data_IF_528828552347
#
_entry.id   IF_528828552347
#
_cell.length_a   1.000
_cell.length_b   1.000
_cell.length_c   1.000
_cell.angle_alpha   90.00
_cell.angle_beta   90.00
_cell.angle_gamma   90.00
#
_symmetry.space_group_name_H-M   'P 1'
#
loop_
_entity.id
_entity.type
_entity.pdbx_description
1 polymer ?
#
# COMPACT_ATOMS: atom_id res chain seq x y z
N UNK A 1 -59.14 74.71 5.47
CA UNK A 1 -57.62 74.89 4.80
C UNK A 1 -57.16 72.76 4.52
N UNK A 2 -56.38 72.78 3.72
CA UNK A 2 -56.08 71.61 3.22
C UNK A 2 -54.53 72.15 4.16
N UNK A 3 -53.77 71.00 4.56
CA UNK A 3 -53.07 70.40 3.65
C UNK A 3 -52.55 68.82 4.07
N UNK A 4 -52.40 67.66 2.94
CA UNK A 4 -51.13 67.13 2.70
C UNK A 4 -50.87 65.95 3.86
N UNK A 5 -50.95 64.46 3.15
CA UNK A 5 -50.10 63.74 2.98
C UNK A 5 -50.82 62.27 3.51
N UNK A 6 -50.88 61.42 2.15
CA UNK A 6 -50.37 60.55 1.72
C UNK A 6 -50.03 59.55 1.88
N UNK A 7 -49.89 58.46 2.07
CA UNK A 7 -49.79 57.02 1.18
C UNK A 7 -49.68 55.75 1.77
N UNK A 8 -50.35 54.58 0.51
CA UNK A 8 -50.22 53.27 0.24
C UNK A 8 -51.02 52.25 1.40
N UNK A 9 -51.93 51.91 0.47
CA UNK A 9 -52.58 50.77 0.60
C UNK A 9 -52.17 49.63 -0.18
N UNK A 10 -52.45 48.35 0.78
CA UNK A 10 -51.98 47.05 0.29
C UNK A 10 -52.70 46.12 -0.37
N UNK A 11 -52.53 46.10 -1.67
CA UNK A 11 -52.71 45.25 -2.53
C UNK A 11 -51.55 44.01 -2.21
N UNK A 12 -52.36 42.91 -1.82
CA UNK A 12 -51.51 41.45 -1.61
C UNK A 12 -52.75 40.31 -2.24
N UNK A 13 -52.46 39.99 -3.33
CA UNK A 13 -53.01 39.15 -4.19
C UNK A 13 -52.49 38.08 -3.74
N UNK A 14 -52.92 36.85 -2.68
CA UNK A 14 -52.36 35.48 -2.54
C UNK A 14 -52.67 34.54 -3.71
N UNK A 15 -51.48 34.01 -4.72
CA UNK A 15 -51.84 33.42 -5.89
C UNK A 15 -51.22 31.96 -5.10
N UNK A 16 -52.52 30.79 -4.64
CA UNK A 16 -51.70 29.76 -4.49
C UNK A 16 -50.90 29.08 -5.40
N UNK A 17 -50.00 28.53 -5.88
CA UNK A 17 -49.32 27.91 -6.88
C UNK A 17 -49.24 26.77 -5.72
N UNK A 18 -49.96 25.58 -6.30
CA UNK A 18 -49.74 24.19 -5.99
C UNK A 18 -48.81 24.15 -7.13
N UNK A 19 -47.87 23.44 -6.34
CA UNK A 19 -46.45 22.48 -7.04
C UNK A 19 -46.43 21.00 -6.97
N UNK A 20 -47.68 20.87 -8.02
CA UNK A 20 -47.22 19.04 -8.05
C UNK A 20 -46.20 18.67 -8.92
N UNK A 21 -44.73 18.41 -7.70
CA UNK A 21 -44.17 17.57 -8.37
C UNK A 21 -44.26 16.45 -9.11
N UNK A 22 -44.01 16.32 -9.72
CA UNK A 22 -43.61 14.95 -11.00
C UNK A 22 -43.06 14.44 -10.11
N UNK A 23 -42.70 13.68 -9.51
CA UNK A 23 -41.88 12.79 -9.07
C UNK A 23 -42.00 11.72 -10.43
N UNK A 24 -41.04 12.44 -11.64
CA UNK A 24 -40.30 11.72 -12.58
C UNK A 24 -40.00 10.22 -12.12
N UNK A 25 -39.65 9.06 -11.72
CA UNK A 25 -39.13 7.44 -11.32
C UNK A 25 -38.47 7.57 -12.31
N UNK A 26 -36.93 8.66 -12.48
CA UNK A 26 -36.11 8.06 -12.81
C UNK A 26 -35.46 6.64 -11.88
N UNK A 27 -35.56 5.68 -12.60
CA UNK A 27 -35.45 4.40 -12.84
C UNK A 27 -33.58 4.51 -12.55
N UNK A 28 -33.13 4.44 -11.24
CA UNK A 28 -31.82 4.52 -10.58
C UNK A 28 -30.76 3.87 -11.37
N UNK A 29 -29.88 4.80 -12.09
CA UNK A 29 -28.79 3.97 -13.02
C UNK A 29 -28.13 3.10 -12.30
N UNK A 30 -27.75 2.11 -12.76
CA UNK A 30 -26.37 1.92 -12.15
C UNK A 30 -25.60 2.13 -11.66
N UNK A 31 -24.84 1.93 -10.30
CA UNK A 31 -24.12 2.75 -9.32
C UNK A 31 -22.48 2.04 -10.42
N UNK A 32 -21.50 2.65 -10.90
CA UNK A 32 -20.16 2.12 -11.78
C UNK A 32 -19.24 1.80 -11.20
N UNK A 33 -18.91 1.06 -10.81
CA UNK A 33 -17.65 0.82 -10.32
C UNK A 33 -16.53 0.11 -10.93
N UNK A 34 -15.10 1.55 -10.46
CA UNK A 34 -14.04 0.45 -11.21
C UNK A 34 -12.83 0.48 -10.32
N UNK A 35 -12.72 -1.05 -10.28
CA UNK A 35 -12.03 -1.66 -9.53
C UNK A 35 -10.10 -1.65 -10.06
N UNK A 36 -9.10 -1.30 -9.24
CA UNK A 36 -7.92 -1.09 -10.04
C UNK A 36 -7.25 -1.69 -9.19
N UNK A 37 -6.09 -2.66 -9.57
CA UNK A 37 -5.25 -3.61 -9.10
C UNK A 37 -4.42 -4.48 -9.39
N UNK A 38 -3.94 -5.57 -9.34
CA UNK A 38 -3.58 -6.71 -9.77
C UNK A 38 -4.33 -7.98 -9.33
N UNK A 39 -3.60 -8.68 -9.65
CA UNK A 39 -3.89 -10.42 -9.53
C UNK A 39 -5.14 -10.53 -8.01
N UNK A 40 -4.41 -9.75 -7.38
CA UNK A 40 -5.94 -10.06 -5.72
C UNK A 40 -6.88 -9.22 -6.19
N UNK A 41 -7.25 -8.69 -7.06
CA UNK A 41 -8.27 -7.67 -8.13
C UNK A 41 -8.79 -8.94 -9.03
N UNK A 42 -7.69 -9.78 -10.51
CA UNK A 42 -8.92 -10.29 -11.18
C UNK A 42 -8.71 -11.73 -10.78
N UNK A 43 -8.28 -12.23 -9.69
CA UNK A 43 -8.32 -14.07 -9.47
C UNK A 43 -9.69 -14.14 -8.91
N UNK A 44 -10.27 -14.87 -9.08
CA UNK A 44 -11.54 -15.30 -9.16
C UNK A 44 -12.58 -14.08 -9.23
N UNK A 45 -11.90 -13.35 -10.34
CA UNK A 45 -12.52 -12.07 -10.30
C UNK A 45 -14.05 -11.50 -9.54
N UNK A 46 -13.15 -10.56 -8.70
CA UNK A 46 -13.57 -9.72 -7.62
C UNK A 46 -14.29 -9.17 -8.12
N UNK A 47 -14.61 -8.00 -8.89
CA UNK A 47 -15.28 -7.41 -9.40
C UNK A 47 -16.78 -7.99 -9.62
N UNK A 48 -16.60 -9.35 -10.10
CA UNK A 48 -17.95 -10.02 -11.06
C UNK A 48 -18.51 -10.73 -8.83
N UNK A 49 -17.58 -10.73 -8.42
CA UNK A 49 -18.11 -11.38 -6.84
C UNK A 49 -19.01 -10.12 -6.42
N UNK A 50 -18.31 -9.07 -6.17
CA UNK A 50 -18.83 -8.04 -5.86
C UNK A 50 -20.21 -7.31 -6.38
N UNK A 51 -20.04 -7.56 -7.90
CA UNK A 51 -21.29 -7.01 -8.16
C UNK A 51 -22.67 -8.19 -7.96
N UNK A 52 -22.32 -9.46 -7.74
CA UNK A 52 -23.27 -10.19 -7.25
C UNK A 52 -23.99 -10.24 -6.02
N UNK A 53 -22.73 -9.55 -4.93
CA UNK A 53 -23.11 -9.05 -3.81
C UNK A 53 -24.00 -8.43 -3.56
N UNK A 54 -23.14 -7.22 -4.32
CA UNK A 54 -24.09 -6.05 -4.17
C UNK A 54 -25.67 -5.86 -4.55
N UNK A 55 -26.00 -6.28 -5.33
CA UNK A 55 -27.20 -6.60 -6.35
C UNK A 55 -28.51 -7.01 -5.51
N UNK A 56 -28.33 -7.46 -4.36
CA UNK A 56 -29.51 -7.53 -2.99
C UNK A 56 -29.43 -5.35 -2.28
N UNK A 57 -28.51 -5.04 -2.84
CA UNK A 57 -28.86 -3.71 -2.44
C UNK A 57 -29.30 -2.18 -3.21
N UNK A 58 -28.03 -2.52 -4.40
CA UNK A 58 -28.37 -1.39 -5.44
C UNK A 58 -27.71 -2.32 -7.15
N UNK A 59 -28.24 -2.08 -8.35
CA UNK A 59 -27.48 -2.39 -9.37
C UNK A 59 -26.62 -2.47 -9.64
N UNK A 60 -25.20 -2.72 -9.93
CA UNK A 60 -23.93 -2.21 -10.30
C UNK A 60 -23.40 -2.98 -11.65
N UNK A 61 -22.79 -1.90 -12.26
CA UNK A 61 -21.76 -2.27 -13.16
C UNK A 61 -20.28 -2.20 -12.84
N UNK A 62 -19.51 -3.40 -13.33
CA UNK A 62 -18.20 -3.42 -12.80
C UNK A 62 -17.15 -3.37 -13.64
N UNK A 63 -16.18 -2.18 -13.54
CA UNK A 63 -15.25 -2.76 -14.56
C UNK A 63 -13.58 -3.22 -13.84
N UNK A 64 -12.95 -3.55 -14.44
CA UNK A 64 -11.68 -3.57 -14.03
C UNK A 64 -10.59 -3.37 -14.56
N UNK A 65 -9.29 -2.63 -14.23
CA UNK A 65 -8.15 -2.01 -14.55
C UNK A 65 -6.91 -2.74 -13.74
N UNK A 66 -7.23 -4.36 -14.08
CA UNK A 66 -6.17 -4.91 -12.88
C UNK A 66 -4.46 -5.84 -14.13
N UNK A 67 -3.49 -6.11 -13.22
CA UNK A 67 -2.22 -6.80 -14.41
C UNK A 67 -1.55 -7.24 -13.15
N UNK A 68 -1.08 -8.47 -13.83
CA UNK A 68 -0.36 -9.32 -13.01
C UNK A 68 0.88 -8.81 -12.55
N UNK A 69 0.67 -8.74 -10.97
CA UNK A 69 2.25 -7.95 -10.46
C UNK A 69 1.97 -6.23 -10.48
N UNK A 70 1.08 -5.68 -11.09
CA UNK A 70 1.47 -4.47 -11.24
C UNK A 70 1.11 -3.44 -9.72
N UNK A 71 1.69 -2.61 -9.77
CA UNK A 71 1.31 -1.16 -8.41
C UNK A 71 1.01 -0.46 -8.95
N UNK A 72 -0.23 0.40 -8.10
CA UNK A 72 -0.78 1.31 -8.02
C UNK A 72 -0.25 2.65 -9.34
N UNK A 73 1.17 2.88 -9.05
CA UNK A 73 2.37 3.92 -9.87
C UNK A 73 2.16 2.97 -11.18
N UNK A 74 2.40 1.92 -11.36
CA UNK A 74 2.33 1.61 -12.59
C UNK A 74 1.33 2.04 -13.74
N UNK A 75 -0.06 1.82 -13.06
CA UNK A 75 -0.92 2.00 -13.83
C UNK A 75 -1.20 3.73 -13.93
N UNK A 76 -0.96 3.90 -13.04
CA UNK A 76 -0.69 5.80 -13.30
C UNK A 76 0.53 6.06 -14.25
N UNK A 77 1.80 5.67 -14.11
CA UNK A 77 2.54 5.99 -15.54
C UNK A 77 2.36 5.57 -16.50
N UNK A 78 1.77 4.40 -16.62
CA UNK A 78 1.52 3.75 -18.24
C UNK A 78 0.65 4.74 -18.71
N UNK A 79 -0.12 5.93 -18.00
CA UNK A 79 -1.77 6.36 -18.43
C UNK A 79 -2.45 5.16 -18.78
N UNK A 80 -3.03 4.16 -17.90
CA UNK A 80 -3.64 3.37 -18.43
C UNK A 80 -5.17 3.83 -17.23
N UNK A 81 -4.62 4.02 -15.77
CA UNK A 81 -5.50 4.48 -14.81
C UNK A 81 -6.60 5.80 -15.52
N UNK A 82 -5.91 6.93 -16.01
CA UNK A 82 -6.42 8.30 -16.77
C UNK A 82 -7.01 7.68 -18.26
N UNK A 83 -6.46 6.63 -18.72
CA UNK A 83 -7.31 6.40 -20.09
C UNK A 83 -8.95 5.52 -19.71
N UNK A 84 -9.12 4.88 -18.49
CA UNK A 84 -9.64 4.26 -18.03
C UNK A 84 -10.78 5.04 -17.72
N UNK A 85 -10.58 6.26 -17.00
CA UNK A 85 -11.30 7.37 -16.29
C UNK A 85 -11.59 7.82 -17.07
N UNK A 86 -11.12 8.03 -18.61
CA UNK A 86 -11.53 9.22 -19.31
C UNK A 86 -12.73 8.14 -20.22
N UNK A 87 -12.90 6.68 -20.07
CA UNK A 87 -13.75 6.19 -20.95
C UNK A 87 -15.27 6.34 -20.39
N UNK A 88 -15.55 6.30 -19.51
CA UNK A 88 -17.06 6.72 -18.85
C UNK A 88 -16.61 6.88 -17.45
N UNK A 89 -17.61 7.79 -16.95
CA UNK A 89 -17.68 8.20 -15.44
C UNK A 89 -18.00 7.06 -14.46
N UNK A 90 -17.04 6.86 -13.35
CA UNK A 90 -17.58 5.89 -12.77
C UNK A 90 -17.76 6.46 -11.07
N UNK A 91 -18.56 6.38 -10.64
CA UNK A 91 -19.51 6.27 -8.94
C UNK A 91 -18.36 6.26 -8.19
N UNK A 92 -17.86 4.89 -7.99
CA UNK A 92 -16.83 4.80 -7.25
C UNK A 92 -15.17 3.83 -7.74
N UNK A 93 -14.08 4.34 -7.30
CA UNK A 93 -12.95 3.67 -7.78
C UNK A 93 -12.61 2.85 -6.37
N UNK A 94 -12.34 1.71 -6.50
CA UNK A 94 -11.99 0.63 -5.08
C UNK A 94 -10.22 -0.05 -5.94
N UNK A 95 -9.18 0.95 -4.87
CA UNK A 95 -7.59 0.41 -5.46
C UNK A 95 -7.08 -0.43 -4.24
N UNK A 96 -6.23 -1.12 -4.96
CA UNK A 96 -5.50 -2.18 -4.43
C UNK A 96 -4.10 -2.09 -4.99
N UNK A 97 -3.47 -1.76 -4.05
CA UNK A 97 -1.95 -1.62 -4.39
C UNK A 97 -1.03 -2.93 -4.10
N UNK A 98 0.17 -3.01 -4.60
CA UNK A 98 0.65 -4.59 -4.75
C UNK A 98 1.15 -5.48 -3.12
N UNK A 99 0.43 -7.14 -3.66
CA UNK A 99 0.48 -8.13 -2.99
C UNK A 99 1.86 -7.76 -1.71
N UNK A 100 2.66 -7.24 -1.97
CA UNK A 100 4.53 -7.30 -1.48
C UNK A 100 4.30 -5.88 -0.90
N UNK A 101 3.20 -4.92 -0.44
CA UNK A 101 3.15 -3.96 0.67
C UNK A 101 3.45 -4.29 1.71
N UNK A 102 4.79 -3.67 2.14
CA UNK A 102 4.89 -3.89 3.56
C UNK A 102 6.88 -4.00 3.49
N UNK A 103 7.38 -4.81 4.32
CA UNK A 103 9.21 -4.77 4.58
C UNK A 103 9.71 -5.00 3.52
N UNK A 104 10.77 -4.25 3.07
CA UNK A 104 11.65 -4.69 1.77
C UNK A 104 12.09 -6.14 1.42
N UNK A 105 11.63 -6.66 0.08
CA UNK A 105 12.30 -8.18 0.13
C UNK A 105 13.04 -8.37 -1.00
N UNK A 106 14.28 -9.19 -1.11
CA UNK A 106 14.62 -9.41 -2.31
C UNK A 106 14.00 -10.50 -2.64
N UNK A 107 13.78 -10.48 -3.94
CA UNK A 107 13.65 -11.51 -5.21
C UNK A 107 14.36 -11.43 -6.54
N UNK A 108 14.94 -12.82 -6.62
CA UNK A 108 16.05 -12.75 -7.76
C UNK A 108 17.55 -12.30 -7.48
N UNK A 109 17.30 -11.73 -6.30
CA UNK A 109 19.04 -10.80 -6.11
C UNK A 109 18.29 -9.83 -5.95
N UNK A 110 17.47 -9.03 -6.16
CA UNK A 110 16.74 -7.59 -6.69
C UNK A 110 15.48 -7.07 -5.07
N UNK A 111 16.36 -6.42 -4.74
CA UNK A 111 15.14 -5.63 -3.51
C UNK A 111 14.03 -5.74 -4.84
N UNK A 112 12.60 -6.08 -4.40
CA UNK A 112 11.45 -5.47 -4.87
C UNK A 112 10.45 -5.26 -3.54
N UNK A 113 10.67 -3.64 -3.84
CA UNK A 113 9.69 -3.15 -3.17
C UNK A 113 8.37 -2.91 -3.26
N UNK A 114 7.36 -2.46 -2.91
CA UNK A 114 6.48 -1.82 -2.63
C UNK A 114 6.56 -0.69 -1.37
N UNK A 115 7.06 0.58 -1.70
CA UNK A 115 7.59 1.39 -0.64
C UNK A 115 5.87 1.68 -0.46
N UNK A 116 5.81 1.46 0.91
CA UNK A 116 4.23 2.50 1.44
C UNK A 116 4.53 3.82 1.14
N UNK A 117 5.30 4.49 1.04
CA UNK A 117 5.58 6.04 0.48
C UNK A 117 5.33 6.10 -1.13
N UNK A 118 5.64 5.18 -2.07
CA UNK A 118 4.94 4.85 -3.10
C UNK A 118 3.95 4.62 -3.63
N UNK A 119 3.32 3.96 -2.36
CA UNK A 119 1.50 3.66 -2.28
C UNK A 119 0.61 4.62 -1.84
N UNK A 120 1.23 5.52 -0.73
CA UNK A 120 0.65 6.72 -0.40
C UNK A 120 0.88 7.43 -1.60
N UNK A 121 1.86 8.56 -2.39
CA UNK A 121 2.41 9.04 -3.39
C UNK A 121 1.10 8.36 -4.58
N UNK A 122 1.00 7.15 -4.85
CA UNK A 122 0.02 6.47 -5.87
C UNK A 122 -1.48 6.88 -5.41
N UNK A 123 -2.03 6.41 -4.12
CA UNK A 123 -3.41 6.89 -3.79
C UNK A 123 -3.77 8.27 -3.87
N UNK A 124 -2.50 9.33 -3.28
CA UNK A 124 -3.33 10.66 -3.62
C UNK A 124 -3.00 11.22 -4.38
N UNK A 125 -2.40 10.53 -5.95
CA UNK A 125 -2.36 10.83 -7.38
C UNK A 125 -3.59 10.22 -7.67
N UNK A 126 -4.01 9.16 -7.38
CA UNK A 126 -5.38 8.44 -7.82
C UNK A 126 -6.59 9.43 -7.14
N UNK A 127 -7.08 10.14 -5.72
CA UNK A 127 -7.47 10.60 -5.42
C UNK A 127 -8.01 11.86 -5.68
N UNK A 128 -6.80 12.31 -6.19
CA UNK A 128 -6.81 14.20 -7.02
C UNK A 128 -7.48 13.94 -8.92
N UNK A 129 -6.86 12.67 -8.95
CA UNK A 129 -7.79 12.12 -10.22
C UNK A 129 -8.99 11.99 -10.46
N UNK A 130 -9.52 11.52 -9.41
CA UNK A 130 -11.25 10.62 -9.17
C UNK A 130 -11.92 11.71 -8.66
N UNK A 131 -11.39 13.03 -8.04
CA UNK A 131 -12.35 14.39 -7.41
C UNK A 131 -12.90 15.10 -8.58
N UNK A 132 -11.61 14.92 -9.48
CA UNK A 132 -12.40 16.05 -10.73
C UNK A 132 -13.49 15.19 -11.54
N UNK A 133 -13.95 13.34 -11.42
CA UNK A 133 -14.86 12.89 -11.70
C UNK A 133 -16.09 12.67 -10.62
N UNK A 134 -16.21 13.13 -9.62
CA UNK A 134 -16.42 13.33 -8.41
C UNK A 134 -16.50 12.03 -8.07
N UNK A 135 -15.95 11.31 -8.42
CA UNK A 135 -15.79 9.61 -7.79
C UNK A 135 -15.38 9.17 -6.33
N UNK A 136 -16.05 8.69 -5.58
CA UNK A 136 -15.88 8.21 -4.27
C UNK A 136 -14.85 7.08 -4.48
N UNK A 137 -13.47 7.10 -3.70
CA UNK A 137 -12.36 6.75 -3.36
C UNK A 137 -12.23 5.69 -2.52
N UNK A 138 -11.92 4.17 -2.73
CA UNK A 138 -12.21 3.14 -1.66
C UNK A 138 -10.88 2.29 -1.87
N UNK A 139 -10.36 2.48 -0.24
CA UNK A 139 -9.14 1.73 -0.46
C UNK A 139 -8.85 0.51 -0.01
N UNK A 140 -8.91 -0.51 -1.05
CA UNK A 140 -8.62 -2.32 -0.49
C UNK A 140 -7.76 -2.50 0.38
N UNK A 141 -7.62 -2.10 1.38
CA UNK A 141 -6.66 -3.07 2.50
C UNK A 141 -6.43 -4.21 2.58
N UNK A 142 -5.81 -4.69 2.03
CA UNK A 142 -5.70 -6.55 1.77
C UNK A 142 -5.52 -6.90 2.78
N UNK A 143 -4.93 -8.60 2.84
CA UNK A 143 -4.23 -9.21 3.50
C UNK A 143 -2.72 -9.23 3.61
N UNK A 144 -1.89 -9.78 4.36
CA UNK A 144 -0.52 -10.44 3.92
C UNK A 144 -0.40 -11.45 3.54
N UNK A 145 0.61 -11.81 2.83
CA UNK A 145 0.94 -13.53 2.55
C UNK A 145 1.08 -14.51 3.70
N UNK A 146 0.46 -15.52 3.54
CA UNK A 146 0.39 -16.68 4.86
C UNK A 146 1.74 -17.13 5.64
N UNK A 147 2.83 -16.43 5.25
CA UNK A 147 4.29 -17.04 5.97
C UNK A 147 4.73 -15.96 6.45
N UNK A 148 3.84 -14.65 6.52
CA UNK A 148 4.05 -13.62 6.72
C UNK A 148 2.91 -12.65 7.78
N UNK A 149 2.41 -12.75 8.43
CA UNK A 149 1.04 -12.78 9.17
C UNK A 149 1.68 -11.12 9.92
N UNK A 150 2.75 -11.10 10.21
CA UNK A 150 3.37 -9.76 10.76
C UNK A 150 2.98 -8.79 9.87
N UNK A 151 2.86 -8.83 8.43
CA UNK A 151 2.93 -7.21 7.94
C UNK A 151 1.34 -7.38 7.63
N UNK A 152 0.29 -7.41 8.70
CA UNK A 152 -1.14 -7.08 8.19
C UNK A 152 -1.15 -5.68 9.62
N UNK A 153 -0.46 -5.45 10.06
CA UNK A 153 -0.70 -4.15 10.41
C UNK A 153 0.16 -2.71 10.03
N UNK A 154 1.29 -3.26 9.31
CA UNK A 154 2.03 -2.08 8.62
C UNK A 154 1.00 -1.94 6.79
N UNK A 155 0.61 -2.76 6.41
CA UNK A 155 -0.29 -2.95 5.29
C UNK A 155 -1.20 -1.98 5.43
N UNK A 156 -2.32 -2.47 7.15
CA UNK A 156 -3.13 -1.65 7.30
C UNK A 156 -3.21 -0.32 7.18
N UNK A 157 -2.28 -0.25 8.04
CA UNK A 157 -2.14 1.20 8.61
C UNK A 157 -1.75 2.45 7.49
N UNK A 158 -1.10 1.78 6.28
CA UNK A 158 -0.30 2.85 5.48
C UNK A 158 -2.14 2.77 4.77
N UNK A 159 -2.68 1.83 4.43
CA UNK A 159 -4.37 2.33 4.18
C UNK A 159 -5.08 3.81 4.66
N UNK A 160 -4.91 2.99 6.07
CA UNK A 160 -5.67 4.16 6.73
C UNK A 160 -5.48 5.20 7.18
N UNK A 161 -4.12 5.42 6.72
CA UNK A 161 -3.12 7.15 6.99
C UNK A 161 -3.96 7.72 5.64
N UNK A 162 -3.34 7.04 4.64
CA UNK A 162 -3.45 7.81 3.29
C UNK A 162 -4.54 7.74 3.20
N UNK A 163 -5.69 7.24 3.34
CA UNK A 163 -7.63 7.26 3.40
C UNK A 163 -7.50 8.40 4.22
N UNK A 164 -7.49 8.43 5.34
CA UNK A 164 -8.03 9.88 6.15
C UNK A 164 -7.20 11.26 5.48
N UNK A 165 -6.25 10.94 4.75
CA UNK A 165 -5.55 12.12 4.47
C UNK A 165 -6.72 12.93 2.99
N UNK A 166 -6.80 11.94 2.48
CA UNK A 166 -7.16 11.65 1.41
C UNK A 166 -9.02 12.12 0.99
N UNK A 167 -9.47 11.50 2.41
CA UNK A 167 -11.18 11.26 2.65
C UNK A 167 -11.09 9.95 2.01
N UNK A 168 -10.75 9.21 1.79
CA UNK A 168 -11.13 7.92 1.31
C UNK A 168 -12.04 6.70 2.06
N UNK A 169 -12.87 6.13 2.15
CA UNK A 169 -13.06 4.96 2.72
C UNK A 169 -12.06 3.68 2.69
N UNK A 170 -11.79 3.31 3.64
CA UNK A 170 -10.64 1.87 3.99
C UNK A 170 -11.85 0.77 4.50
N UNK A 171 -11.48 -0.31 3.01
CA UNK A 171 -12.12 -1.55 3.42
C UNK A 171 -11.75 -2.28 3.98
N UNK A 172 -11.54 -2.92 5.26
CA UNK A 172 -10.31 -3.42 6.24
C UNK A 172 -10.79 -5.41 5.87
N UNK A 173 -10.27 -5.43 5.08
CA UNK A 173 -9.86 -6.95 4.01
C UNK A 173 -8.81 -7.57 4.95
N UNK A 174 -8.44 -6.91 5.26
CA UNK A 174 -6.94 -8.09 5.52
C UNK A 174 -7.44 -8.36 7.52
N UNK A 175 -8.27 -7.49 8.23
CA UNK A 175 -8.42 -7.58 9.18
C UNK A 175 -9.72 -8.58 9.44
N UNK A 176 -10.27 -8.61 8.62
CA UNK A 176 -11.58 -9.99 8.12
C UNK A 176 -10.69 -11.18 7.95
N UNK A 177 -9.87 -11.42 6.97
CA UNK A 177 -9.40 -12.34 7.17
C UNK A 177 -8.68 -13.02 7.80
N UNK A 178 -7.89 -12.08 8.40
CA UNK A 178 -6.61 -12.07 9.98
C UNK A 178 -7.63 -12.91 10.80
N UNK A 179 -9.36 -12.15 11.53
CA UNK A 179 -10.18 -12.53 12.20
C UNK A 179 -10.49 -13.83 12.00
N UNK A 180 -10.76 -14.28 10.47
CA UNK A 180 -11.42 -15.76 10.23
C UNK A 180 -10.01 -16.91 10.86
N UNK A 181 -8.79 -16.02 11.06
CA UNK A 181 -7.86 -17.13 11.03
C UNK A 181 -6.70 -17.23 10.20
N UNK A 182 -6.72 -16.37 8.79
CA UNK A 182 -5.41 -16.19 8.00
C UNK A 182 -5.32 -17.80 7.76
N UNK A 183 -4.21 -18.07 7.87
CA UNK A 183 -3.83 -19.61 7.08
C UNK A 183 -4.18 -20.95 8.20
N UNK A 184 -4.49 -20.53 9.30
CA UNK A 184 -5.11 -21.89 9.95
C UNK A 184 -6.72 -21.49 9.94
N UNK A 185 -7.62 -20.74 8.80
CA UNK A 185 -9.09 -20.86 8.93
C UNK A 185 -9.25 -22.25 8.25
N UNK A 186 -9.84 -22.77 8.95
CA UNK A 186 -10.68 -24.18 9.03
C UNK A 186 -12.12 -24.45 8.34
N UNK A 187 -12.51 -23.19 8.55
CA UNK A 187 -14.20 -23.14 7.81
C UNK A 187 -14.29 -22.44 6.44
N UNK A 188 -12.99 -21.76 5.78
CA UNK A 188 -13.41 -20.77 4.57
C UNK A 188 -11.56 -21.17 4.03
N UNK A 189 -11.44 -21.53 2.78
CA UNK A 189 -10.04 -21.60 2.11
C UNK A 189 -9.92 -19.97 1.89
N UNK A 190 -9.19 -19.21 2.48
CA UNK A 190 -8.73 -17.99 2.52
C UNK A 190 -7.35 -17.64 1.04
N UNK A 191 -6.73 -18.69 1.06
CA UNK A 191 -5.23 -18.67 0.36
C UNK A 191 -5.47 -19.63 -0.60
N UNK A 192 -4.92 -19.29 -1.25
CA UNK A 192 -4.83 -20.37 -2.97
C UNK A 192 -4.27 -21.00 -2.45
N UNK A 193 -3.06 -22.30 -2.93
CA UNK A 193 -2.36 -22.96 -2.38
C UNK A 193 -0.50 -22.53 -2.52
N UNK A 194 -0.42 -21.24 -2.68
CA UNK A 194 0.73 -20.14 -2.73
C UNK A 194 0.66 -19.52 -1.64
N UNK A 195 0.16 -19.69 -0.72
CA UNK A 195 -0.22 -18.86 0.30
C UNK A 195 -0.33 -17.34 0.05
N UNK A 196 -0.62 -17.12 -1.11
CA UNK A 196 -0.47 -15.34 -1.46
C UNK A 196 -1.11 -14.83 -1.89
N UNK A 197 -2.17 -15.63 -3.33
CA UNK A 197 -3.37 -15.27 -4.26
C UNK A 197 -4.84 -15.93 -3.13
N UNK A 198 -6.01 -15.17 -3.21
CA UNK A 198 -7.17 -15.55 -2.62
C UNK A 198 -7.34 -16.78 -3.53
N UNK A 199 -7.97 -17.86 -2.72
CA UNK A 199 -8.77 -19.07 -3.08
C UNK A 199 -10.32 -18.34 -3.08
N UNK A 200 -11.09 -18.94 -3.89
CA UNK A 200 -12.54 -18.92 -4.05
C UNK A 200 -13.12 -18.02 -2.93
N UNK A 201 -12.86 -18.37 -2.01
CA UNK A 201 -13.86 -17.87 -0.76
C UNK A 201 -13.20 -16.94 -0.10
N UNK A 202 -11.88 -16.95 -0.59
CA UNK A 202 -11.07 -15.29 0.27
C UNK A 202 -11.48 -14.43 -0.84
N UNK A 203 -11.60 -14.55 -2.00
CA UNK A 203 -12.06 -13.67 -3.32
C UNK A 203 -13.44 -12.93 -2.23
N UNK A 204 -14.69 -14.05 -1.97
CA UNK A 204 -15.72 -13.42 -1.06
C UNK A 204 -16.27 -12.99 0.00
N UNK A 205 -14.92 -13.02 0.80
CA UNK A 205 -14.73 -12.38 2.06
C UNK A 205 -14.40 -10.96 1.43
N UNK A 206 -13.80 -10.74 0.70
CA UNK A 206 -12.64 -9.50 -0.06
C UNK A 206 -14.24 -8.75 -0.74
N UNK A 207 -14.80 -9.31 -1.16
CA UNK A 207 -15.95 -9.19 -1.93
C UNK A 207 -17.28 -8.06 -1.18
N UNK A 208 -17.33 -9.33 -0.22
CA UNK A 208 -18.84 -8.63 1.35
C UNK A 208 -17.79 -7.79 2.02
N UNK A 209 -16.45 -7.90 2.18
CA UNK A 209 -16.18 -6.44 3.12
C UNK A 209 -16.16 -5.26 2.25
N UNK A 210 -15.94 -5.19 0.82
CA UNK A 210 -15.56 -4.01 0.37
C UNK A 210 -17.37 -3.75 -0.39
N UNK A 211 -17.98 -4.78 -0.04
CA UNK A 211 -19.67 -4.15 -0.33
C UNK A 211 -19.61 -3.32 0.65
N UNK A 212 -19.57 -3.76 2.24
CA UNK A 212 -19.97 -3.41 3.62
C UNK A 212 -19.45 -1.97 3.56
N UNK A 213 -17.99 -1.67 3.29
CA UNK A 213 -17.63 -0.50 2.46
C UNK A 213 -18.29 0.96 2.07
N UNK A 214 -18.72 0.09 0.51
CA UNK A 214 -19.26 1.28 -0.40
C UNK A 214 -20.68 1.70 0.20
N UNK A 215 -21.52 0.23 0.89
CA UNK A 215 -22.76 0.98 0.32
C UNK A 215 -23.47 1.04 2.25
N UNK A 216 -22.41 0.77 3.39
CA UNK A 216 -22.87 1.12 4.76
C UNK A 216 -23.53 -0.05 5.12
N UNK A 217 -24.22 -1.33 4.21
CA UNK A 217 -24.94 -2.42 4.58
C UNK A 217 -23.78 -3.50 4.64
N UNK A 218 -24.33 -4.76 5.55
CA UNK A 218 -23.93 -5.90 5.49
C UNK A 218 -25.03 -6.29 4.43
N UNK A 219 -23.97 -7.13 2.81
CA UNK A 219 -24.62 -8.02 1.88
C UNK A 219 -24.77 -9.19 2.49
N UNK A 220 -26.60 -9.08 1.85
CA UNK A 220 -26.52 -10.93 1.70
C UNK A 220 -25.56 -11.45 1.02
N UNK A 221 -25.16 -12.99 1.75
CA UNK A 221 -24.01 -14.02 1.08
C UNK A 221 -24.58 -15.53 0.51
N UNK A 222 -25.11 -14.80 -0.83
CA UNK A 222 -25.77 -15.76 -1.31
C UNK A 222 -23.85 -17.12 -1.94
N UNK A 223 -24.63 -18.18 -2.41
CA UNK A 223 -23.38 -18.39 -3.30
C UNK A 223 -23.43 -18.34 -4.86
N UNK A 224 -22.28 -17.86 -5.55
CA UNK A 224 -22.09 -17.43 -6.85
C UNK A 224 -21.36 -18.39 -7.87
N UNK A 225 -22.89 -18.49 -8.22
CA UNK A 225 -22.36 -19.66 -9.72
C UNK A 225 -21.95 -18.77 -11.08
N UNK A 226 -21.20 -19.75 -11.67
CA UNK A 226 -20.78 -19.18 -12.57
C UNK A 226 -19.84 -17.48 -13.08
N UNK A 227 -18.80 -17.64 -11.96
CA UNK A 227 -17.81 -16.34 -12.02
C UNK A 227 -16.94 -16.78 -13.22
N UNK A 228 -16.88 -15.89 -14.21
CA UNK A 228 -15.42 -15.93 -14.93
C UNK A 228 -14.41 -16.03 -14.87
N UNK A 229 -13.56 -17.05 -14.74
CA UNK A 229 -12.28 -16.47 -14.61
C UNK A 229 -11.50 -15.79 -15.59
N UNK A 230 -10.70 -14.30 -15.10
CA UNK A 230 -9.92 -13.73 -15.92
C UNK A 230 -8.06 -14.41 -15.91
N UNK A 231 -7.89 -14.44 -17.13
CA UNK A 231 -6.14 -14.26 -17.36
C UNK A 231 -5.51 -13.76 -16.70
N UNK A 232 -3.81 -13.47 -16.89
CA UNK A 232 -2.89 -12.13 -16.17
C UNK A 232 -2.73 -11.10 -16.79
N UNK A 233 -3.86 -10.80 -17.64
CA UNK A 233 -4.12 -9.27 -18.26
C UNK A 233 -5.57 -9.26 -17.84
N UNK A 234 -6.15 -9.84 -17.00
CA UNK A 234 -7.75 -9.51 -16.59
C UNK A 234 -8.67 -9.74 -17.66
N UNK A 235 -8.66 -10.35 -18.68
CA UNK A 235 -9.26 -10.81 -19.55
C UNK A 235 -10.15 -12.46 -19.68
N UNK A 236 -11.34 -12.30 -19.94
CA UNK A 236 -12.32 -13.37 -19.44
C UNK A 236 -10.98 -14.98 -20.33
N UNK A 237 -10.73 -15.99 -19.31
CA UNK A 237 -10.16 -17.02 -20.26
C UNK A 237 -11.35 -17.86 -20.42
N UNK A 238 -11.89 -17.74 -20.51
CA UNK A 238 -13.87 -18.90 -20.68
C UNK A 238 -13.83 -19.62 -19.92
N UNK A 239 -13.38 -19.53 -18.74
CA UNK A 239 -13.27 -20.75 -17.69
C UNK A 239 -14.44 -20.06 -16.67
N UNK A 240 -15.31 -21.07 -15.87
CA UNK A 240 -16.26 -20.46 -14.58
C UNK A 240 -15.84 -21.31 -13.05
N UNK A 241 -15.86 -20.35 -12.63
CA UNK A 241 -15.84 -21.51 -10.86
C UNK A 241 -17.28 -21.18 -10.35
N UNK A 242 -17.97 -21.46 -9.50
CA UNK A 242 -18.95 -21.39 -8.48
C UNK A 242 -17.97 -21.22 -7.18
N UNK A 243 -18.76 -20.04 -6.15
CA UNK A 243 -17.85 -19.63 -5.16
C UNK A 243 -19.04 -19.68 -3.72
N UNK A 244 -19.52 -20.91 -3.04
CA UNK A 244 -20.07 -21.46 -2.31
C UNK A 244 -19.96 -21.99 -1.27
N UNK A 245 -19.03 -20.89 0.07
CA UNK A 245 -19.09 -20.87 1.15
C UNK A 245 -20.42 -21.64 2.24
N UNK A 246 -19.85 -22.24 3.15
CA UNK A 246 -20.59 -23.65 3.92
C UNK A 246 -21.58 -22.98 4.91
N UNK A 247 -22.13 -22.81 5.50
CA UNK A 247 -22.92 -22.48 6.50
C UNK A 247 -22.05 -21.44 7.71
N UNK A 248 -21.44 -22.77 7.94
CA UNK A 248 -20.07 -21.98 8.53
C UNK A 248 -19.32 -21.35 8.72
N UNK A 249 -19.11 -21.65 7.39
CA UNK A 249 -18.11 -20.30 6.77
C UNK A 249 -19.08 -18.97 6.76
N UNK A 250 -20.10 -19.12 6.19
CA UNK A 250 -20.92 -17.79 6.23
C UNK A 250 -20.82 -16.99 7.53
N UNK A 251 -21.47 -17.83 8.41
CA UNK A 251 -21.31 -17.31 9.80
C UNK A 251 -19.90 -16.83 10.48
N UNK A 252 -19.01 -17.65 10.20
CA UNK A 252 -17.59 -17.11 10.37
C UNK A 252 -17.33 -15.98 9.80
N UNK A 253 -17.91 -15.44 8.59
CA UNK A 253 -17.93 -14.32 7.81
C UNK A 253 -18.58 -13.21 8.78
N UNK A 254 -20.01 -13.68 8.96
CA UNK A 254 -20.84 -12.68 9.56
C UNK A 254 -20.25 -12.34 10.59
N UNK A 255 -20.07 -12.84 11.77
CA UNK A 255 -19.39 -12.41 12.67
C UNK A 255 -17.51 -11.78 12.66
N UNK A 256 -17.08 -12.16 11.67
CA UNK A 256 -15.80 -11.25 11.71
C UNK A 256 -16.37 -10.14 11.38
N UNK A 257 -17.09 -9.51 10.00
CA UNK A 257 -17.41 -8.69 9.68
C UNK A 257 -18.60 -7.84 10.74
N UNK A 258 -19.05 -8.36 11.36
CA UNK A 258 -19.46 -7.36 12.97
C UNK A 258 -18.52 -7.28 13.79
N UNK A 259 -17.59 -7.88 14.19
CA UNK A 259 -16.65 -7.45 14.97
C UNK A 259 -15.63 -6.75 14.65
N UNK A 260 -15.28 -6.73 13.41
CA UNK A 260 -14.25 -5.63 12.34
C UNK A 260 -15.09 -4.03 12.22
N UNK A 261 -16.29 -4.15 11.63
CA UNK A 261 -17.35 -2.77 11.70
C UNK A 261 -17.99 -2.66 12.67
N UNK A 262 -18.18 -3.48 13.26
CA UNK A 262 -19.29 -3.27 14.80
C UNK A 262 -18.65 -2.41 16.07
N UNK A 263 -17.15 -2.54 15.98
CA UNK A 263 -16.77 -1.53 17.25
C UNK A 263 -17.12 0.24 16.33
N UNK A 264 -18.08 0.49 16.24
CA UNK A 264 -19.00 1.45 15.98
C UNK A 264 -18.70 2.74 16.18
N UNK A 265 -19.30 3.65 15.36
CA UNK A 265 -18.89 5.13 15.63
C UNK A 265 -17.11 5.44 15.25
N UNK A 266 -16.26 4.70 14.76
CA UNK A 266 -14.94 5.14 14.13
C UNK A 266 -14.31 4.33 13.27
N UNK A 267 -15.36 3.83 12.41
CA UNK A 267 -14.73 2.92 11.22
C UNK A 267 -14.28 3.41 10.35
N UNK A 268 -13.85 4.50 10.37
CA UNK A 268 -12.98 5.55 9.66
C UNK A 268 -11.42 5.42 9.79
N UNK A 269 -11.17 4.99 11.07
CA UNK A 269 -9.82 5.23 12.19
C UNK A 269 -9.05 4.31 13.07
N UNK A 270 -9.79 2.62 13.13
CA UNK A 270 -8.64 2.47 13.58
C UNK A 270 -6.98 1.87 13.34
N UNK A 271 -6.65 2.71 12.91
CA UNK A 271 -4.56 2.57 13.08
C UNK A 271 -4.99 0.90 14.23
N UNK A 272 -4.10 0.08 13.79
CA UNK A 272 -4.02 -1.04 14.49
C UNK A 272 -2.67 -0.48 15.22
N UNK A 273 -2.48 -1.03 16.79
CA UNK A 273 -1.18 -0.91 18.20
C UNK A 273 -0.04 -1.31 16.82
N UNK A 274 1.22 -0.26 16.31
CA UNK A 274 2.35 -0.74 16.18
C UNK A 274 2.48 -2.34 17.11
N UNK A 275 2.52 -2.95 16.53
CA UNK A 275 3.88 -4.27 16.74
C UNK A 275 5.01 -3.05 16.70
N UNK A 276 5.63 -3.00 17.83
CA UNK A 276 7.07 -1.82 17.61
C UNK A 276 7.70 -1.69 16.33
N UNK A 277 7.03 -0.86 15.48
CA UNK A 277 7.73 -1.01 13.94
C UNK A 277 7.32 0.55 13.52
N UNK A 278 9.02 1.12 14.46
CA UNK A 278 9.43 2.10 14.23
C UNK A 278 9.47 2.61 12.62
N UNK A 279 9.12 3.87 12.27
CA UNK A 279 8.50 4.01 10.96
C UNK A 279 9.52 4.09 9.78
N UNK A 280 9.35 3.46 8.96
CA UNK A 280 10.21 2.91 7.45
C UNK A 280 10.33 4.26 7.18
N UNK A 281 11.66 4.85 6.59
CA UNK A 281 12.18 5.89 6.15
C UNK A 281 12.02 5.28 4.76
N UNK A 282 11.04 6.21 3.86
CA UNK A 282 10.78 6.59 2.24
C UNK A 282 11.83 6.15 1.30
N UNK A 283 11.95 5.31 0.63
CA UNK A 283 12.90 5.06 -0.26
C UNK A 283 13.35 6.89 -0.97
N UNK A 284 14.41 7.49 -0.41
CA UNK A 284 14.54 8.44 -1.80
C UNK A 284 14.18 8.31 -3.26
N UNK A 285 13.16 9.60 -3.55
CA UNK A 285 13.09 9.34 -4.96
C UNK A 285 14.27 9.14 -5.90
N UNK A 286 13.66 8.82 -6.75
CA UNK A 286 14.71 8.32 -8.09
C UNK A 286 16.00 9.25 -8.81
N UNK A 287 16.78 8.52 -8.11
CA UNK A 287 18.02 9.58 -7.98
C UNK A 287 18.73 9.53 -9.00
N UNK A 288 18.76 10.53 -9.98
CA UNK A 288 19.77 10.65 -10.65
C UNK A 288 20.83 9.83 -10.23
N UNK A 289 21.05 8.46 -11.20
CA UNK A 289 22.93 7.85 -10.58
C UNK A 289 23.86 9.04 -10.83
N UNK A 290 24.15 9.80 -10.89
CA UNK A 290 25.54 10.07 -11.21
C UNK A 290 26.79 9.68 -10.50
N UNK A 291 27.63 9.33 -11.84
CA UNK A 291 28.98 8.68 -11.35
C UNK A 291 29.69 9.17 -10.31
N UNK A 292 30.43 9.05 -9.46
CA UNK A 292 31.13 9.23 -8.42
C UNK A 292 32.33 10.12 -9.04
N UNK A 293 32.64 11.07 -9.10
CA UNK A 293 34.07 11.50 -9.00
C UNK A 293 35.01 11.53 -7.47
N UNK A 294 36.21 11.50 -8.21
CA UNK A 294 37.10 11.32 -7.22
C UNK A 294 36.82 12.46 -6.46
N UNK A 295 37.07 13.49 -6.78
CA UNK A 295 36.94 14.72 -5.83
C UNK A 295 35.81 14.61 -5.15
N UNK A 296 34.54 14.24 -5.42
CA UNK A 296 33.44 14.21 -4.65
C UNK A 296 33.36 13.46 -3.39
N UNK A 297 34.17 12.19 -3.56
CA UNK A 297 34.48 11.26 -2.27
C UNK A 297 35.43 11.89 -1.14
N UNK A 298 36.42 12.45 -1.83
CA UNK A 298 37.77 13.06 -1.04
C UNK A 298 36.88 13.68 0.28
N UNK A 299 37.27 13.18 1.77
CA UNK A 299 37.11 13.63 2.72
C UNK A 299 36.83 12.91 3.53
N UNK A 300 35.90 13.24 4.33
CA UNK A 300 35.38 12.97 6.07
C UNK A 300 33.79 12.91 5.78
N UNK A 301 32.99 11.33 5.99
CA UNK A 301 31.54 12.07 5.85
C UNK A 301 31.09 11.60 6.64
N UNK A 302 29.96 11.59 7.88
CA UNK A 302 29.41 11.41 8.74
C UNK A 302 28.04 10.91 8.23
N UNK A 303 27.48 10.36 9.09
CA UNK A 303 25.90 9.88 8.91
C UNK A 303 25.60 8.82 10.48
N UNK A 304 24.25 9.09 10.85
CA UNK A 304 23.77 8.11 12.07
C UNK A 304 22.63 6.93 10.92
N UNK A 305 22.68 5.79 11.83
CA UNK A 305 21.63 4.99 11.80
C UNK A 305 21.29 3.92 12.49
N UNK A 306 20.32 3.18 12.60
CA UNK A 306 20.06 2.49 13.80
C UNK A 306 19.60 0.91 12.83
N UNK A 307 20.41 0.22 13.97
CA UNK A 307 20.37 -1.61 14.02
C UNK A 307 18.92 -2.04 14.59
N UNK A 308 18.22 -2.94 13.96
CA UNK A 308 16.83 -3.58 14.28
C UNK A 308 17.72 -4.51 15.90
N UNK A 309 16.94 -3.78 16.77
CA UNK A 309 16.60 -4.32 18.33
C UNK A 309 18.25 -4.02 18.63
N UNK A 310 18.90 -2.60 18.70
CA UNK A 310 19.30 -1.49 20.02
C UNK A 310 18.69 -0.31 19.80
N UNK A 311 18.42 0.04 21.22
CA UNK A 311 17.73 1.26 21.52
C UNK A 311 18.95 2.45 21.25
N UNK A 312 19.99 2.07 20.81
CA UNK A 312 21.19 3.33 20.27
C UNK A 312 21.64 3.25 18.94
N UNK A 313 21.69 4.46 18.20
CA UNK A 313 21.73 5.38 17.24
C UNK A 313 23.65 5.57 17.07
N UNK A 314 23.50 4.27 16.04
CA UNK A 314 25.35 4.41 15.12
C UNK A 314 25.61 5.31 14.41
N UNK A 315 26.83 6.05 14.83
CA UNK A 315 27.30 6.79 13.99
C UNK A 315 27.74 6.21 13.30
N UNK A 316 28.58 6.27 11.71
CA UNK A 316 29.07 5.96 10.78
C UNK A 316 29.67 6.91 10.18
N UNK A 317 31.03 7.20 10.59
CA UNK A 317 32.13 8.25 9.89
C UNK A 317 32.61 7.11 8.78
N UNK A 318 32.80 8.12 7.53
CA UNK A 318 33.47 7.06 6.61
C UNK A 318 34.63 8.39 5.83
N UNK A 319 36.20 8.17 5.87
CA UNK A 319 36.71 8.28 5.54
C UNK A 319 37.52 7.83 4.41
N UNK A 320 37.18 8.51 2.73
CA UNK A 320 37.95 8.27 1.64
C UNK A 320 38.72 9.18 1.48
N UNK A 321 39.78 8.42 1.77
CA UNK A 321 41.82 8.98 0.59
C UNK A 321 41.58 7.97 -0.85
N UNK A 322 41.14 9.00 -1.58
CA UNK A 322 40.92 8.33 -3.23
C UNK A 322 42.95 7.82 -3.53
N UNK A 323 43.83 8.17 -2.79
CA UNK A 323 44.95 7.86 -3.19
C UNK A 323 45.27 6.10 -2.64
N UNK A 324 44.66 5.81 -1.13
CA UNK A 324 44.90 4.39 -0.70
C UNK A 324 43.73 3.74 -0.53
N UNK A 325 42.55 3.79 -1.20
CA UNK A 325 41.22 3.25 -1.18
C UNK A 325 40.98 2.94 0.28
N UNK A 326 41.05 3.59 1.18
CA UNK A 326 41.04 3.15 2.56
C UNK A 326 40.24 3.49 2.96
N UNK A 327 38.67 3.35 3.20
CA UNK A 327 37.37 3.44 4.46
C UNK A 327 37.73 3.35 5.79
N UNK A 328 37.67 4.32 6.92
CA UNK A 328 37.21 3.77 7.84
C UNK A 328 36.17 3.92 8.70
N UNK A 329 35.57 3.19 9.52
CA UNK A 329 34.31 3.37 10.23
C UNK A 329 34.73 3.76 11.91
N UNK A 330 33.72 4.05 12.56
CA UNK A 330 33.88 4.49 13.82
C UNK A 330 32.23 4.13 14.22
N UNK A 331 32.00 3.59 15.42
CA UNK A 331 30.70 3.74 16.32
C UNK A 331 31.30 4.21 17.72
N UNK A 332 30.36 5.21 17.77
CA UNK A 332 30.55 5.89 19.07
C UNK A 332 31.94 6.66 19.41
N UNK A 333 31.87 6.53 20.91
CA UNK A 333 33.06 6.55 21.68
C UNK A 333 33.83 5.24 22.43
N UNK A 334 33.28 4.28 21.87
CA UNK A 334 34.09 2.87 21.96
C UNK A 334 35.04 2.94 20.85
N UNK A 335 36.11 3.16 20.61
CA UNK A 335 37.09 2.17 20.27
C UNK A 335 37.62 0.70 20.25
N UNK A 336 36.31 0.26 20.01
CA UNK A 336 36.16 -1.29 19.58
C UNK A 336 36.50 -1.73 18.30
N UNK A 337 36.62 -0.65 17.03
CA UNK A 337 37.24 -1.10 15.10
C UNK A 337 38.37 -0.60 15.57
N UNK A 338 39.08 -1.00 15.97
CA UNK A 338 41.09 -1.12 15.22
C UNK A 338 41.02 -1.29 14.32
N UNK A 339 41.99 -1.27 13.61
CA UNK A 339 42.14 -1.46 12.59
C UNK A 339 43.74 -2.04 12.61
N UNK A 340 43.56 -2.70 13.59
CA UNK A 340 44.79 -3.72 13.65
C UNK A 340 44.11 -5.36 13.23
N UNK A 341 44.31 -5.28 11.64
CA UNK A 341 44.50 -6.48 10.81
C UNK A 341 44.25 -5.72 9.66
N UNK A 342 45.04 -6.02 9.06
CA UNK A 342 45.26 -5.62 7.65
C UNK A 342 44.44 -6.21 6.61
N UNK A 343 43.07 -6.35 6.46
CA UNK A 343 42.33 -6.75 5.37
C UNK A 343 40.82 -6.27 5.53
N UNK A 344 40.47 -5.01 5.02
CA UNK A 344 39.62 -4.53 3.88
C UNK A 344 39.95 -3.56 3.48
N UNK A 345 40.15 -4.07 2.10
CA UNK A 345 40.22 -3.42 0.68
C UNK A 345 38.76 -3.71 0.37
N UNK A 346 38.44 -2.44 -0.36
CA UNK A 346 37.64 -2.17 -0.85
C UNK A 346 37.28 -3.60 -2.11
N UNK A 347 36.07 -4.57 -1.99
CA UNK A 347 36.36 -5.32 -3.20
C UNK A 347 36.22 -5.36 -4.16
N UNK A 348 35.67 -4.29 -4.64
CA UNK A 348 34.83 -3.37 -5.62
C UNK A 348 35.53 -1.44 -5.55
N UNK A 349 36.66 -0.77 -6.25
CA UNK A 349 36.31 0.24 -6.63
C UNK A 349 34.93 1.06 -6.84
N UNK A 350 35.12 2.35 -6.84
CA UNK A 350 33.79 2.95 -7.58
C UNK A 350 33.07 2.23 -8.90
N UNK A 351 31.71 1.31 -8.51
CA UNK A 351 31.75 -0.13 -10.13
C UNK A 351 31.12 1.53 -10.58
N UNK A 352 31.42 1.15 -12.60
CA UNK A 352 30.67 1.73 -13.85
C UNK A 352 29.42 2.21 -13.32
N UNK A 353 28.48 1.48 -11.86
CA UNK A 353 27.41 1.44 -12.49
C UNK A 353 26.30 3.02 -11.17
N UNK A 354 27.49 3.63 -10.40
CA UNK A 354 27.91 4.49 -10.26
C UNK A 354 27.53 4.10 -8.41
N UNK A 355 27.41 3.26 -7.88
CA UNK A 355 27.45 2.62 -6.69
C UNK A 355 28.59 2.20 -5.73
N UNK A 356 28.89 2.72 -4.87
CA UNK A 356 30.44 1.83 -3.57
C UNK A 356 29.43 1.32 -2.72
N UNK A 357 30.62 -0.19 -2.83
CA UNK A 357 29.70 -1.72 -2.06
C UNK A 357 30.94 -2.00 -0.93
N UNK A 358 31.49 -1.89 0.30
CA UNK A 358 31.92 -2.40 1.02
C UNK A 358 31.49 -3.56 1.73
N UNK A 359 32.41 -4.34 2.22
CA UNK A 359 32.12 -5.80 3.14
C UNK A 359 33.03 -5.54 4.03
N UNK A 360 32.98 -5.98 5.37
CA UNK A 360 33.92 -6.13 6.53
C UNK A 360 33.45 -7.04 7.46
N UNK A 361 33.95 -7.37 8.17
CA UNK A 361 33.90 -8.59 9.30
C UNK A 361 33.91 -7.58 10.82
N UNK A 362 32.92 -8.14 11.45
CA UNK A 362 33.04 -7.18 12.72
C UNK A 362 33.46 -7.95 13.57
N UNK A 363 34.01 -7.87 13.83
CA UNK A 363 34.99 -8.86 14.95
C UNK A 363 34.40 -8.28 16.54
N UNK A 364 33.47 -7.14 16.92
CA UNK A 364 33.01 -6.74 18.22
C UNK A 364 31.49 -8.05 18.15
N UNK A 365 30.84 -8.31 16.99
CA UNK A 365 29.60 -8.62 16.82
C UNK A 365 29.65 -10.12 16.25
N UNK A 366 30.85 -10.63 15.82
CA UNK A 366 31.15 -11.75 15.25
C UNK A 366 30.58 -11.71 13.64
N UNK A 367 29.63 -10.88 13.18
CA UNK A 367 28.92 -10.48 11.95
C UNK A 367 29.94 -9.85 10.75
N UNK A 368 29.23 -10.55 9.43
CA UNK A 368 29.44 -9.72 8.57
C UNK A 368 28.52 -8.40 8.35
N UNK A 369 29.28 -7.29 7.66
CA UNK A 369 28.46 -6.69 7.44
C UNK A 369 28.78 -5.89 5.99
N UNK A 370 27.76 -5.21 5.50
CA UNK A 370 27.69 -5.06 3.93
C UNK A 370 27.13 -3.91 3.53
N UNK A 371 27.58 -2.33 3.21
CA UNK A 371 27.23 -1.20 3.30
C UNK A 371 27.31 -0.57 1.63
N UNK A 372 26.59 -0.64 1.41
CA UNK A 372 25.87 -0.23 -0.26
C UNK A 372 25.44 1.55 -0.10
N UNK A 373 26.04 2.25 -1.07
CA UNK A 373 26.07 3.89 -1.32
C UNK A 373 25.98 4.28 -2.41
N UNK A 374 24.65 5.35 -2.65
CA UNK A 374 24.61 5.76 -3.82
C UNK A 374 24.81 7.29 -3.68
N UNK A 375 25.46 8.20 -4.75
CA UNK A 375 25.50 9.85 -4.66
C UNK A 375 23.87 10.00 -5.12
N UNK A 376 23.65 11.44 -3.99
CA UNK A 376 22.33 11.82 -3.83
C UNK A 376 22.68 13.09 -3.56
N UNK A 377 23.17 14.35 -4.70
CA UNK A 377 22.94 15.53 -5.05
C UNK A 377 24.88 15.74 -4.02
N UNK A 378 25.20 16.41 -2.92
CA UNK A 378 25.81 16.90 -2.06
C UNK A 378 25.67 15.77 -1.12
N UNK A 379 24.77 14.66 -0.68
CA UNK A 379 25.31 13.63 0.23
C UNK A 379 25.29 12.18 -0.28
N UNK A 380 25.51 11.44 0.11
CA UNK A 380 26.06 9.97 0.59
C UNK A 380 24.22 9.25 0.87
N UNK A 381 23.97 8.25 0.27
CA UNK A 381 22.94 7.34 0.64
C UNK A 381 22.97 5.86 0.61
N UNK A 382 22.76 5.24 1.18
CA UNK A 382 22.64 3.77 0.85
C UNK A 382 22.27 2.56 2.09
N UNK A 383 22.25 1.50 1.68
CA UNK A 383 21.69 0.54 2.79
C UNK A 383 23.04 0.45 3.82
N UNK A 384 22.95 -0.79 4.89
CA UNK A 384 23.99 -0.60 6.12
C UNK A 384 23.07 -2.40 6.20
N UNK A 385 23.92 -3.66 5.79
CA UNK A 385 23.26 -4.66 6.12
C UNK A 385 24.32 -5.97 6.93
N UNK A 386 23.62 -6.32 7.97
CA UNK A 386 24.36 -6.90 9.16
C UNK A 386 24.46 -8.78 8.83
N UNK A 387 25.26 -9.70 8.36
CA UNK A 387 24.87 -10.87 8.53
C UNK A 387 25.26 -11.49 9.77
N UNK A 388 24.05 -12.13 10.59
CA UNK A 388 24.37 -12.76 11.94
C UNK A 388 24.86 -13.81 11.80
N UNK A 389 25.59 -14.14 13.20
CA UNK A 389 26.38 -15.26 13.37
C UNK A 389 25.77 -16.77 12.29
N UNK A 390 24.44 -16.67 12.37
CA UNK A 390 23.90 -17.75 12.57
C UNK A 390 23.59 -18.59 11.41
N UNK A 391 23.84 -17.48 10.12
CA UNK A 391 24.01 -17.67 8.67
C UNK A 391 22.61 -17.82 8.15
N UNK A 392 21.48 -16.96 8.70
CA UNK A 392 19.98 -16.97 7.87
C UNK A 392 19.52 -16.03 7.28
N UNK A 393 19.67 -15.09 7.94
CA UNK A 393 19.49 -13.19 7.77
C UNK A 393 20.22 -11.92 7.86
N UNK A 394 20.17 -11.41 6.85
CA UNK A 394 20.73 -10.19 7.01
C UNK A 394 19.59 -8.72 7.63
N UNK A 395 19.97 -8.39 8.64
CA UNK A 395 19.57 -6.93 9.12
C UNK A 395 19.49 -6.21 8.64
N UNK A 396 18.86 -4.79 8.14
CA UNK A 396 18.84 -3.84 7.48
C UNK A 396 18.70 -2.68 7.77
N UNK A 397 19.64 -1.90 7.80
CA UNK A 397 19.22 -0.35 8.40
C UNK A 397 19.43 1.17 6.99
N UNK A 398 19.09 1.74 6.91
CA UNK A 398 18.83 3.10 6.03
C UNK A 398 20.34 4.00 6.70
N UNK A 399 21.26 4.44 5.66
CA UNK A 399 22.00 5.49 6.25
C UNK A 399 21.89 7.13 5.21
N UNK A 400 22.15 8.01 5.69
CA UNK A 400 22.71 9.58 5.00
C UNK A 400 24.13 9.73 5.85
N UNK A 401 24.77 9.46 4.86
CA UNK A 401 26.31 10.68 4.98
C UNK A 401 26.21 11.90 4.36
N UNK A 402 26.59 12.87 5.11
CA UNK A 402 27.23 14.84 4.84
C UNK A 402 28.19 14.65 4.91
N UNK A 403 28.71 15.15 3.78
CA UNK A 403 30.13 15.71 4.05
C UNK A 403 30.40 16.44 4.94
N UNK A 404 31.62 15.69 6.02
CA UNK A 404 32.07 16.92 6.96
C UNK A 404 32.16 18.10 7.10
N UNK A 405 32.16 19.34 7.37
CA UNK A 405 32.70 20.42 7.53
C UNK A 405 33.61 21.05 7.19
#
# INVERSE_FOLDING_TARGET
>A
MSPHRNWMSWNGMVLALAFMATADGAESAALRVLFVGNSYTYENNLPFVFQTLASSIREVECDMLARGGATLRSHLERGDFQKKLAEKPYDVVVVQEQSKLGPPRIVEGFTRIADTADCADSIRRIAAATEKFNARLVLFAHWPRADEPGNLAPIHNAYVQVGDEVGATTAPVGLIWDRLGGDDCDKLRLYAPDGSHPGPEGTYVAAAAIVRAVFGEVPKLPPVSRVPLMDGRAEPSGKFIEIAPSEAGIDAMSTAMREVFGNDARARQTTLPEFASVPFPAHPPEIMRKKFDTEFLRGTWNGEFSTFGLSEKATLTLECDVNTTVVRMTHGTETGWSPNDETSHPSEGPGSDGKLSFKYVSHAKGCDVEISLVRVGAQLRGLVRFLLPDDVEWVRSSITLSKAP
#
